data_IF_608686319828
#
_entry.id   IF_608686319828
#
_cell.length_a   1.000
_cell.length_b   1.000
_cell.length_c   1.000
_cell.angle_alpha   90.00
_cell.angle_beta   90.00
_cell.angle_gamma   90.00
#
_symmetry.space_group_name_H-M   'P 1'
#
loop_
_entity.id
_entity.type
_entity.pdbx_description
1 polymer ?
#
# COMPACT_ATOMS: atom_id res chain seq x y z
N UNK A 1 64.51 -27.20 14.01
CA UNK A 1 63.78 -27.02 12.87
C UNK A 1 61.97 -26.85 12.80
N UNK A 2 61.83 -26.05 12.99
CA UNK A 2 60.76 -25.72 13.39
C UNK A 2 59.68 -25.46 12.24
N UNK A 3 58.34 -26.23 12.17
CA UNK A 3 57.52 -26.26 11.91
C UNK A 3 56.49 -25.51 12.16
N UNK A 4 56.36 -24.47 11.76
CA UNK A 4 54.82 -23.33 12.38
C UNK A 4 54.11 -23.72 11.26
N UNK A 5 52.62 -24.70 11.42
CA UNK A 5 51.56 -24.72 10.70
C UNK A 5 50.82 -23.51 10.90
N UNK A 6 50.85 -23.02 9.55
CA UNK A 6 49.88 -21.54 10.09
C UNK A 6 48.59 -22.53 9.49
N UNK A 7 47.81 -22.23 10.19
CA UNK A 7 45.92 -22.97 10.21
C UNK A 7 45.60 -21.34 9.79
N UNK A 8 45.39 -21.10 8.28
CA UNK A 8 44.47 -20.33 7.94
C UNK A 8 42.70 -20.60 8.16
N UNK A 9 42.39 -19.67 8.88
CA UNK A 9 41.24 -19.35 9.67
C UNK A 9 40.30 -18.70 8.70
N UNK A 10 39.50 -19.09 7.81
CA UNK A 10 38.79 -18.73 6.75
C UNK A 10 37.23 -18.14 7.64
N UNK A 11 37.01 -17.08 7.47
CA UNK A 11 36.25 -16.83 8.10
C UNK A 11 35.09 -16.66 7.39
N UNK A 12 34.43 -17.49 6.89
CA UNK A 12 33.06 -17.32 5.95
C UNK A 12 31.68 -16.90 6.66
N UNK A 13 32.46 -15.29 6.36
CA UNK A 13 30.94 -14.37 6.85
C UNK A 13 30.35 -14.69 6.11
N UNK A 14 28.80 -15.48 6.97
CA UNK A 14 27.89 -16.05 5.84
C UNK A 14 26.90 -14.92 6.21
N UNK A 15 26.98 -13.98 5.01
CA UNK A 15 25.80 -13.29 4.67
C UNK A 15 24.82 -13.76 4.58
N UNK A 16 24.05 -14.32 5.84
CA UNK A 16 22.58 -14.79 6.30
C UNK A 16 22.13 -13.95 5.13
N UNK A 17 21.62 -14.18 4.10
CA UNK A 17 20.48 -13.12 3.29
C UNK A 17 19.11 -12.88 3.75
N UNK A 18 19.09 -12.28 5.17
CA UNK A 18 18.12 -11.21 5.52
C UNK A 18 16.89 -10.84 4.28
N UNK A 19 16.24 -11.59 3.56
CA UNK A 19 15.50 -11.60 2.73
C UNK A 19 14.75 -9.53 2.65
N UNK A 20 15.52 -8.68 2.64
CA UNK A 20 15.67 -7.59 2.88
C UNK A 20 14.23 -7.37 2.03
N UNK A 21 12.92 -6.83 3.33
CA UNK A 21 12.01 -6.16 2.86
C UNK A 21 12.26 -4.78 1.97
N UNK A 22 10.64 -5.24 0.80
CA UNK A 22 11.36 -3.74 -0.42
C UNK A 22 11.01 -2.81 0.17
N UNK A 23 11.66 -1.40 -0.04
CA UNK A 23 11.34 -0.07 -0.23
C UNK A 23 10.59 0.21 -1.22
N UNK A 24 9.24 0.11 -0.39
CA UNK A 24 7.65 0.40 -1.84
C UNK A 24 8.20 2.05 -2.34
N UNK A 25 8.61 2.60 -1.57
CA UNK A 25 8.90 4.13 -2.20
C UNK A 25 8.59 4.84 -3.00
N UNK A 26 9.83 3.75 -3.85
CA UNK A 26 9.34 4.20 -5.69
C UNK A 26 8.34 3.74 -6.58
N UNK A 27 7.33 2.78 -5.62
CA UNK A 27 6.24 2.71 -6.72
C UNK A 27 5.06 4.07 -6.39
N UNK A 28 5.55 4.99 -5.33
CA UNK A 28 4.62 6.18 -5.33
C UNK A 28 5.53 7.58 -5.63
N UNK A 29 6.70 7.08 -6.17
CA UNK A 29 7.55 8.39 -6.33
C UNK A 29 6.84 9.22 -7.53
N UNK A 30 5.89 8.49 -8.35
CA UNK A 30 5.10 9.51 -9.72
C UNK A 30 3.92 10.65 -8.51
N UNK A 31 3.78 10.30 -7.26
CA UNK A 31 2.89 11.03 -6.96
C UNK A 31 3.62 12.41 -6.60
N UNK A 32 4.91 12.22 -5.96
CA UNK A 32 5.95 13.20 -5.54
C UNK A 32 6.32 14.41 -6.28
N UNK A 33 6.14 15.50 -5.83
CA UNK A 33 5.97 16.99 -6.52
C UNK A 33 7.50 16.79 -7.58
N UNK A 34 7.63 16.80 -8.86
CA UNK A 34 8.69 16.95 -9.49
C UNK A 34 9.10 16.04 -9.81
N UNK A 35 8.84 14.44 -9.39
CA UNK A 35 9.21 13.25 -9.43
C UNK A 35 8.83 12.44 -10.87
N UNK A 36 9.48 12.08 -11.46
CA UNK A 36 9.20 10.98 -12.39
C UNK A 36 9.12 9.64 -12.03
N UNK A 37 8.11 9.04 -12.51
CA UNK A 37 8.01 7.41 -12.12
C UNK A 37 7.50 7.06 -13.37
N UNK A 38 6.83 5.42 -13.07
CA UNK A 38 5.75 5.35 -14.39
C UNK A 38 4.41 5.64 -14.73
N UNK A 39 4.84 6.73 -13.71
CA UNK A 39 3.10 7.23 -14.24
C UNK A 39 1.63 6.33 -13.77
N UNK A 40 2.18 5.47 -12.02
CA UNK A 40 1.41 4.89 -11.36
C UNK A 40 0.94 3.61 -12.32
N UNK A 41 1.55 3.46 -13.40
CA UNK A 41 1.06 1.96 -13.89
C UNK A 41 1.11 0.93 -13.15
N UNK A 42 2.35 0.66 -12.61
CA UNK A 42 2.49 -0.75 -11.52
C UNK A 42 1.60 -0.67 -10.27
N UNK A 43 1.45 0.40 -9.81
CA UNK A 43 0.33 0.51 -8.54
C UNK A 43 -1.09 0.62 -9.16
N UNK A 44 -1.65 1.42 -10.06
CA UNK A 44 -2.87 1.14 -10.72
C UNK A 44 -3.10 -0.66 -11.25
N UNK A 45 -1.84 -1.17 -11.71
CA UNK A 45 -1.78 -2.70 -11.84
C UNK A 45 -2.08 -3.59 -10.53
N UNK A 46 -1.42 -2.78 -9.44
CA UNK A 46 -1.41 -4.21 -8.34
C UNK A 46 -3.18 -3.70 -7.60
N UNK A 47 -3.17 -2.71 -8.06
CA UNK A 47 -4.72 -2.48 -7.04
C UNK A 47 -5.85 -3.09 -7.85
N UNK A 48 -6.08 -2.79 -9.00
CA UNK A 48 -6.80 -3.71 -10.52
C UNK A 48 -7.26 -4.89 -10.09
N UNK A 49 -5.54 -5.53 -10.27
CA UNK A 49 -5.72 -7.43 -9.55
C UNK A 49 -5.74 -7.62 -7.97
N UNK A 50 -7.11 -6.65 -7.61
CA UNK A 50 -6.86 -7.57 -6.63
C UNK A 50 -8.63 -6.95 -5.72
N UNK A 51 -9.08 -5.97 -6.30
CA UNK A 51 -10.49 -5.79 -6.71
C UNK A 51 -11.23 -5.60 -8.33
N UNK A 52 -12.33 -6.33 -8.62
CA UNK A 52 -12.77 -6.30 -9.88
C UNK A 52 -14.33 -6.09 -9.68
N UNK A 53 -14.82 -4.86 -9.99
CA UNK A 53 -16.36 -4.96 -9.81
C UNK A 53 -16.12 -5.84 -11.18
N UNK A 54 -17.59 -6.83 -11.48
CA UNK A 54 -18.40 -7.66 -12.13
C UNK A 54 -19.40 -7.30 -12.35
N UNK A 55 -20.06 -6.48 -13.40
CA UNK A 55 -21.40 -6.32 -13.88
C UNK A 55 -22.05 -7.56 -14.05
N UNK A 56 -22.78 -7.89 -13.45
CA UNK A 56 -23.58 -9.04 -14.02
C UNK A 56 -24.61 -9.06 -14.90
N UNK A 57 -25.41 -9.37 -15.73
CA UNK A 57 -26.62 -9.13 -16.21
C UNK A 57 -28.05 -9.44 -15.18
N UNK A 58 -28.89 -8.86 -14.82
CA UNK A 58 -30.00 -8.85 -14.14
C UNK A 58 -29.18 -8.23 -12.45
N UNK A 59 -27.69 -7.66 -12.57
CA UNK A 59 -27.51 -7.67 -10.62
C UNK A 59 -28.75 -6.66 -10.30
N UNK A 60 -28.90 -6.68 -9.04
CA UNK A 60 -29.66 -6.27 -8.14
C UNK A 60 -28.36 -5.23 -7.59
N UNK A 61 -28.88 -4.01 -6.69
CA UNK A 61 -27.93 -3.03 -6.21
C UNK A 61 -27.23 -4.07 -5.59
N UNK A 62 -27.59 -5.31 -4.82
CA UNK A 62 -26.57 -5.51 -3.90
C UNK A 62 -25.36 -6.70 -4.46
N UNK A 63 -25.91 -7.16 -5.88
CA UNK A 63 -24.98 -7.68 -6.51
C UNK A 63 -23.77 -6.83 -7.23
N UNK A 64 -23.87 -5.26 -7.04
CA UNK A 64 -23.03 -4.13 -7.86
C UNK A 64 -21.57 -4.36 -6.88
N UNK A 65 -22.21 -4.64 -4.99
CA UNK A 65 -21.31 -4.53 -3.98
C UNK A 65 -20.22 -5.80 -3.99
N UNK A 66 -20.28 -7.37 -4.99
CA UNK A 66 -19.55 -8.05 -4.73
C UNK A 66 -17.73 -8.00 -5.51
N UNK A 67 -16.84 -7.31 -4.74
CA UNK A 67 -15.91 -7.26 -5.05
C UNK A 67 -15.28 -8.77 -5.26
N UNK A 68 -14.93 -9.15 -6.47
CA UNK A 68 -14.33 -11.05 -6.39
C UNK A 68 -12.64 -10.33 -5.65
N UNK A 69 -12.30 -10.75 -4.81
CA UNK A 69 -10.57 -11.12 -4.99
C UNK A 69 -10.22 -11.98 -5.88
N UNK A 70 -9.16 -11.02 -6.42
CA UNK A 70 -8.69 -11.70 -7.21
C UNK A 70 -7.27 -12.42 -6.32
N UNK A 71 -7.36 -13.75 -6.34
CA UNK A 71 -6.30 -14.75 -5.15
C UNK A 71 -5.34 -14.54 -5.95
N UNK A 72 -4.53 -13.83 -6.75
CA UNK A 72 -2.82 -14.11 -7.69
C UNK A 72 -3.20 -12.71 -8.29
N UNK A 73 -2.07 -11.33 -7.22
CA UNK A 73 -1.78 -10.06 -8.09
C UNK A 73 0.00 -10.83 -8.48
N UNK A 74 -0.04 -10.55 -9.43
CA UNK A 74 1.30 -10.16 -10.03
C UNK A 74 2.33 -9.22 -9.65
N UNK A 75 2.84 -9.34 -8.85
CA UNK A 75 3.68 -8.36 -8.35
C UNK A 75 5.58 -8.54 -9.01
N UNK A 76 6.42 -8.12 -9.62
CA UNK A 76 7.27 -7.78 -9.62
C UNK A 76 8.13 -8.79 -8.40
N UNK A 77 9.33 -8.66 -7.87
CA UNK A 77 10.33 -8.63 -7.12
C UNK A 77 11.16 -7.42 -7.15
N UNK A 78 10.95 -6.89 -6.10
CA UNK A 78 10.73 -7.41 -4.28
C UNK A 78 9.59 -7.04 -4.06
N UNK A 79 8.45 -6.85 -4.22
CA UNK A 79 7.15 -6.74 -4.04
C UNK A 79 6.44 -7.72 -3.49
N UNK A 80 6.23 -8.70 -4.73
CA UNK A 80 5.70 -10.30 -4.21
C UNK A 80 5.94 -10.98 -3.18
N UNK A 81 7.55 -10.94 -2.30
CA UNK A 81 7.17 -11.63 -1.59
C UNK A 81 6.81 -10.84 -0.56
N UNK A 82 6.77 -9.82 0.05
CA UNK A 82 6.10 -8.92 0.87
C UNK A 82 4.71 -9.12 1.37
N UNK A 83 3.82 -8.95 0.20
CA UNK A 83 2.26 -9.03 0.21
C UNK A 83 1.99 -10.63 0.61
N UNK A 84 1.04 -10.37 1.56
CA UNK A 84 0.12 -11.57 1.69
C UNK A 84 -1.40 -11.41 0.81
N UNK A 85 -2.35 -13.05 1.00
CA UNK A 85 -3.50 -13.01 -0.12
C UNK A 85 -4.33 -11.51 0.54
N UNK A 86 -4.88 -10.90 0.02
CA UNK A 86 -6.09 -10.19 0.06
C UNK A 86 -7.26 -10.84 0.67
N UNK A 87 -7.45 -9.62 1.45
CA UNK A 87 -9.19 -10.27 2.67
C UNK A 87 -10.06 -9.47 2.37
N UNK A 88 -11.54 -9.44 2.03
CA UNK A 88 -11.89 -9.10 2.46
C UNK A 88 -12.63 -8.06 3.48
N UNK A 89 -12.49 -6.81 3.78
CA UNK A 89 -13.22 -6.16 4.75
C UNK A 89 -14.65 -5.77 4.94
N UNK A 90 -15.28 -6.76 5.79
CA UNK A 90 -17.11 -6.65 5.40
C UNK A 90 -17.48 -5.21 6.49
N UNK A 91 -18.57 -5.11 6.10
CA UNK A 91 -19.28 -3.65 6.89
C UNK A 91 -18.84 -4.02 8.69
N UNK A 92 -19.15 -5.33 8.67
CA UNK A 92 -19.66 -5.44 10.08
C UNK A 92 -18.15 -5.85 10.91
N UNK A 93 -17.03 -6.45 10.48
CA UNK A 93 -15.77 -6.86 11.06
C UNK A 93 -14.56 -5.50 10.90
N UNK A 94 -15.86 -3.89 10.95
CA UNK A 94 -15.26 -2.87 10.61
C UNK A 94 -14.33 -2.36 12.04
N UNK A 95 -13.37 -2.69 11.53
CA UNK A 95 -12.04 -2.34 12.76
C UNK A 95 -11.95 -0.59 12.72
N UNK A 96 -11.14 -0.17 13.91
CA UNK A 96 -10.78 1.11 13.60
C UNK A 96 -9.76 1.87 12.84
N UNK A 97 -9.35 0.92 11.76
CA UNK A 97 -8.90 1.13 10.57
C UNK A 97 -9.56 1.48 9.30
N UNK A 98 -11.16 0.83 9.41
CA UNK A 98 -12.25 1.80 8.47
C UNK A 98 -12.71 2.58 8.99
N UNK A 99 -12.87 2.80 9.96
CA UNK A 99 -13.63 4.15 10.66
C UNK A 99 -12.96 5.28 10.36
N UNK A 100 -11.33 4.94 10.76
CA UNK A 100 -10.11 6.11 10.25
C UNK A 100 -10.28 6.27 8.92
N UNK A 101 -10.42 5.47 7.82
CA UNK A 101 -10.67 5.97 6.40
C UNK A 101 -11.90 6.58 5.86
N UNK A 102 -12.81 6.96 7.05
CA UNK A 102 -14.28 7.55 6.78
C UNK A 102 -14.57 6.75 5.44
N UNK A 103 -14.60 5.48 5.50
CA UNK A 103 -15.23 4.77 4.18
C UNK A 103 -16.25 3.66 4.78
N UNK A 104 -17.66 5.03 4.93
CA UNK A 104 -19.26 4.04 5.09
C UNK A 104 -19.31 3.35 3.78
N UNK A 105 -19.06 1.68 3.66
CA UNK A 105 -19.15 1.51 2.35
C UNK A 105 -18.31 -0.13 2.23
N UNK A 106 -19.54 -0.80 1.26
CA UNK A 106 -19.27 -2.58 1.50
C UNK A 106 -17.48 -2.67 1.29
N UNK A 107 -16.64 -2.28 0.39
CA UNK A 107 -16.25 -2.12 -0.86
C UNK A 107 -14.30 -2.08 -0.60
N UNK A 108 -14.02 -2.61 0.56
CA UNK A 108 -12.10 -2.37 0.37
C UNK A 108 -11.89 -4.05 0.86
N UNK A 109 -11.24 -4.32 -0.39
CA UNK A 109 -10.07 -5.00 0.04
C UNK A 109 -8.75 -5.16 1.16
N UNK A 110 -7.98 -5.58 2.11
CA UNK A 110 -7.06 -5.77 2.57
C UNK A 110 -6.13 -6.55 2.04
N UNK A 111 -4.71 -6.12 1.97
CA UNK A 111 -3.52 -6.73 1.71
C UNK A 111 -2.64 -6.50 2.40
N UNK A 112 -2.41 -7.37 3.53
CA UNK A 112 -1.64 -7.94 4.44
C UNK A 112 -0.07 -7.59 3.82
N UNK A 113 0.44 -6.51 4.75
CA UNK A 113 2.02 -7.07 4.20
C UNK A 113 3.05 -7.79 5.39
N UNK A 114 3.80 -8.10 5.02
CA UNK A 114 5.02 -8.76 5.91
C UNK A 114 6.46 -8.34 5.48
N UNK A 115 6.95 -6.66 6.60
CA UNK A 115 8.22 -6.35 6.49
C UNK A 115 8.10 -5.26 5.66
N UNK A 116 7.43 -5.11 4.74
CA UNK A 116 7.78 -3.90 3.70
C UNK A 116 7.53 -2.88 4.34
N UNK A 117 8.43 -1.77 3.73
CA UNK A 117 8.62 -0.24 4.24
C UNK A 117 8.28 0.84 3.05
N UNK A 118 7.81 2.02 3.78
CA UNK A 118 7.63 2.97 2.81
C UNK A 118 8.19 4.09 3.44
N UNK A 119 9.40 4.78 2.45
CA UNK A 119 9.53 6.04 3.11
C UNK A 119 10.01 5.90 4.32
N UNK A 120 11.12 4.18 4.52
CA UNK A 120 11.70 4.08 5.59
C UNK A 120 10.81 3.79 6.66
N UNK A 121 9.62 3.75 6.80
CA UNK A 121 8.58 3.16 7.79
C UNK A 121 8.23 2.12 7.43
N UNK A 122 7.78 0.83 8.17
CA UNK A 122 7.15 -0.33 8.43
C UNK A 122 5.67 0.09 7.98
N UNK A 123 5.07 -0.71 6.60
CA UNK A 123 3.66 -0.71 6.22
C UNK A 123 2.85 -2.48 6.68
N UNK A 124 1.45 -1.63 7.34
CA UNK A 124 1.12 -3.15 7.47
C UNK A 124 0.19 -3.66 6.62
N UNK A 125 -0.40 -2.88 5.35
CA UNK A 125 -0.57 -3.42 4.27
C UNK A 125 -1.19 -2.18 3.73
N UNK A 126 -2.52 -2.54 2.39
CA UNK A 126 -3.00 -1.78 1.98
C UNK A 126 -4.16 -1.95 2.25
N UNK A 127 -5.26 -0.73 1.87
CA UNK A 127 -6.60 -0.75 1.84
C UNK A 127 -6.71 -0.87 0.16
N UNK A 128 -7.63 -1.19 -0.61
CA UNK A 128 -7.62 -1.04 -1.60
C UNK A 128 -9.42 -0.83 -2.00
N UNK A 129 -9.74 0.49 -2.43
CA UNK A 129 -11.16 0.05 -3.26
C UNK A 129 -11.80 0.48 -4.21
N UNK A 130 -12.70 0.83 -5.10
CA UNK A 130 -13.34 0.80 -6.34
C UNK A 130 -14.03 1.07 -6.40
N UNK A 131 -14.45 2.51 -6.92
CA UNK A 131 -16.07 3.18 -7.01
C UNK A 131 -16.78 2.24 -8.15
N UNK A 132 -17.96 1.48 -7.91
CA UNK A 132 -18.76 0.76 -8.38
C UNK A 132 -18.97 1.19 -10.09
N UNK A 133 -19.26 3.01 -10.24
CA UNK A 133 -19.56 3.25 -11.38
C UNK A 133 -18.28 4.25 -12.36
N UNK A 134 -16.76 3.22 -12.00
CA UNK A 134 -15.27 3.84 -12.78
C UNK A 134 -14.44 2.93 -12.32
N UNK A 135 -13.78 2.70 -13.44
CA UNK A 135 -12.63 2.48 -13.41
C UNK A 135 -11.18 3.09 -12.09
N UNK A 136 -11.63 3.94 -11.61
CA UNK A 136 -10.87 4.34 -10.42
C UNK A 136 -10.45 3.78 -9.22
N UNK A 137 -9.65 3.31 -9.02
CA UNK A 137 -9.01 2.56 -7.99
C UNK A 137 -7.98 3.44 -7.21
N UNK A 138 -8.56 3.51 -5.42
CA UNK A 138 -7.89 4.04 -5.07
C UNK A 138 -7.41 3.50 -3.48
N UNK A 139 -6.40 3.91 -3.01
CA UNK A 139 -5.97 2.96 -1.84
C UNK A 139 -5.49 3.67 -0.46
N UNK A 140 -5.13 3.27 0.22
CA UNK A 140 -4.67 3.96 1.66
C UNK A 140 -3.22 2.81 1.75
N UNK A 141 -2.31 3.91 2.37
CA UNK A 141 -1.09 2.40 2.78
C UNK A 141 -0.98 3.02 4.58
N UNK A 142 -0.99 1.58 4.96
CA UNK A 142 -1.25 1.63 6.20
C UNK A 142 -0.46 1.01 7.18
N UNK A 143 0.22 2.14 8.13
CA UNK A 143 1.45 2.57 8.39
C UNK A 143 1.31 1.64 10.47
N UNK A 144 -0.12 1.65 10.55
CA UNK A 144 -0.29 1.27 11.90
C UNK A 144 -0.61 2.52 12.50
N UNK A 145 -0.46 1.81 14.52
CA UNK A 145 -0.82 3.28 15.30
C UNK A 145 0.91 4.12 15.18
N UNK A 146 0.52 4.93 15.42
CA UNK A 146 1.70 6.28 15.35
C UNK A 146 1.47 7.21 16.19
N UNK A 147 2.85 7.45 16.90
CA UNK A 147 2.68 8.75 17.73
C UNK A 147 2.65 10.00 16.44
N UNK A 148 2.23 11.41 17.20
CA UNK A 148 2.26 12.42 16.69
C UNK A 148 3.55 12.98 16.22
N UNK A 149 4.31 12.52 17.24
CA UNK A 149 6.19 13.17 16.75
C UNK A 149 6.18 12.11 15.53
N UNK A 150 5.93 11.07 15.68
CA UNK A 150 6.37 9.76 14.49
C UNK A 150 6.08 9.95 12.80
N UNK A 151 4.31 10.67 13.10
CA UNK A 151 3.79 11.09 12.37
C UNK A 151 4.27 12.10 11.25
N UNK A 152 4.49 13.03 12.44
CA UNK A 152 5.09 14.36 12.08
C UNK A 152 6.67 14.30 11.06
N UNK A 153 7.04 13.29 11.64
CA UNK A 153 8.54 12.96 11.20
C UNK A 153 8.17 12.11 9.26
N UNK A 154 7.27 11.53 9.33
CA UNK A 154 6.85 10.76 8.02
C UNK A 154 6.14 12.19 7.54
N UNK A 155 5.37 13.07 7.70
CA UNK A 155 4.87 13.43 6.79
C UNK A 155 6.24 14.94 6.17
N UNK A 156 6.75 14.29 6.18
CA UNK A 156 7.96 15.55 6.15
C UNK A 156 9.03 14.82 5.09
N UNK A 157 8.42 13.43 4.89
CA UNK A 157 9.29 12.62 3.70
C UNK A 157 9.17 12.91 2.61
N UNK A 158 7.90 13.16 1.78
CA UNK A 158 7.19 13.73 0.91
C UNK A 158 6.43 15.01 0.34
N UNK A 159 6.65 15.53 -0.39
CA UNK A 159 5.80 16.56 -0.87
C UNK A 159 4.94 15.95 -2.17
N UNK A 160 3.35 16.13 -2.10
CA UNK A 160 2.57 15.42 -3.51
C UNK A 160 2.30 16.44 -4.21
N UNK A 161 1.90 15.91 -5.71
CA UNK A 161 1.65 16.58 -6.44
C UNK A 161 0.17 16.94 -6.03
N UNK A 162 -0.14 17.85 -6.62
CA UNK A 162 -1.44 19.15 -6.43
C UNK A 162 -2.15 19.27 -7.89
N UNK A 163 -3.31 18.49 -7.84
CA UNK A 163 -4.55 19.18 -8.87
C UNK A 163 -5.57 19.74 -8.69
N UNK A 164 -6.19 20.40 -9.23
CA UNK A 164 -7.77 21.00 -9.14
C UNK A 164 -8.95 20.22 -9.40
N UNK A 165 -9.56 19.84 -8.54
CA UNK A 165 -10.66 18.89 -8.65
C UNK A 165 -11.47 19.72 -9.12
N UNK A 166 -11.80 19.62 -10.37
CA UNK A 166 -13.08 20.36 -10.81
C UNK A 166 -14.34 20.21 -9.93
N UNK A 167 -14.70 18.94 -9.96
CA UNK A 167 -15.90 18.07 -9.34
C UNK A 167 -16.48 19.08 -7.67
N UNK A 168 -15.45 19.70 -7.26
CA UNK A 168 -15.37 19.76 -5.75
C UNK A 168 -14.96 21.86 -5.53
N UNK A 169 -14.18 21.77 -6.87
CA UNK A 169 -13.85 23.20 -6.99
C UNK A 169 -12.79 23.24 -5.93
N UNK A 170 -11.55 22.60 -5.91
CA UNK A 170 -10.83 22.78 -4.34
C UNK A 170 -9.25 22.36 -5.39
N UNK A 171 -8.83 22.66 -4.92
CA UNK A 171 -6.66 21.93 -4.97
C UNK A 171 -6.54 21.06 -3.79
N UNK A 172 -6.72 19.70 -4.22
CA UNK A 172 -6.20 19.08 -3.76
C UNK A 172 -5.09 18.14 -4.42
N UNK A 173 -4.65 16.89 -3.10
CA UNK A 173 -3.49 16.45 -3.71
C UNK A 173 -3.42 14.81 -4.18
N UNK A 174 -2.37 14.64 -4.88
CA UNK A 174 -2.73 13.24 -5.65
C UNK A 174 -2.38 12.39 -4.69
N UNK A 175 -1.91 12.34 -3.27
CA UNK A 175 -2.04 11.48 -2.32
C UNK A 175 -1.68 12.80 -1.00
N UNK A 176 -2.41 12.38 0.65
CA UNK A 176 -1.83 12.41 1.18
C UNK A 176 -1.56 11.83 2.76
N UNK A 177 -0.76 12.07 3.59
CA UNK A 177 -0.53 11.42 4.50
C UNK A 177 -2.03 11.92 5.94
N UNK A 178 -2.43 10.76 6.24
CA UNK A 178 -3.34 11.08 7.46
C UNK A 178 -3.21 10.12 8.57
N UNK A 179 -2.98 11.23 9.44
CA UNK A 179 -3.39 10.47 10.85
C UNK A 179 -4.81 10.34 11.60
N UNK A 180 -5.58 9.21 11.56
CA UNK A 180 -6.77 9.03 12.21
C UNK A 180 -6.70 8.25 13.31
N UNK A 181 -7.27 8.54 14.65
CA UNK A 181 -7.80 7.50 15.73
C UNK A 181 -6.32 6.96 15.89
N UNK A 182 -5.10 7.36 15.90
CA UNK A 182 -3.58 7.35 16.16
C UNK A 182 -3.07 6.42 15.03
N UNK A 183 -4.02 5.97 13.81
CA UNK A 183 -3.21 5.23 12.95
C UNK A 183 -2.95 6.32 11.72
N UNK A 184 -1.62 6.25 11.58
CA UNK A 184 -1.33 6.97 10.03
C UNK A 184 -1.33 5.94 8.73
N UNK A 185 -1.79 6.66 8.14
CA UNK A 185 -2.31 6.47 6.49
C UNK A 185 -1.27 7.17 5.77
N UNK A 186 -1.20 6.60 4.35
CA UNK A 186 -0.93 7.50 2.68
C UNK A 186 -2.45 7.01 2.13
N UNK A 187 -3.12 8.26 2.01
CA UNK A 187 -4.42 8.34 0.89
C UNK A 187 -3.68 8.52 -0.55
N UNK A 188 -4.00 7.91 -1.51
CA UNK A 188 -4.27 8.25 -2.73
C UNK A 188 -5.51 7.95 -3.49
N UNK A 189 -5.70 9.02 -4.36
CA UNK A 189 -6.76 9.22 -5.27
C UNK A 189 -6.76 9.38 -6.42
#
# INVERSE_FOLDING_TARGET
MNIIKTTLVAATLAFASVAQAADWTPMFRHLEQGKKGDGGKALRAFATNIVSYKEKPNATPDDYWQFSLVKKYKLSAPYSKDVRQAITIDKTSYNALAEAIGGGGSETAWVPTQGATLYGKPIKGFIVWQFPDSDNVGFYVNFGKMSQKSFNLLKRKAKFERYYNEMYGEVDSTAEFKRVNGYALLSVE
#
